data_IF_763887123989
#
_entry.id   IF_763887123989
#
_cell.length_a   1.000
_cell.length_b   1.000
_cell.length_c   1.000
_cell.angle_alpha   90.00
_cell.angle_beta   90.00
_cell.angle_gamma   90.00
#
_symmetry.space_group_name_H-M   'P 1'
#
loop_
_entity.id
_entity.type
_entity.pdbx_description
1 polymer ?
#
# COMPACT_ATOMS: atom_id res chain seq x y z
N UNK A 1 46.26 4.14 1.45
CA UNK A 1 45.87 2.69 0.13
C UNK A 1 44.58 3.01 -0.42
N UNK A 2 44.31 3.43 -1.45
CA UNK A 2 43.37 3.22 -2.07
C UNK A 2 42.89 2.29 -2.24
N UNK A 3 41.69 2.19 -1.44
CA UNK A 3 40.51 0.83 -1.76
C UNK A 3 39.57 0.98 -2.59
N UNK A 4 40.41 0.00 -4.00
CA UNK A 4 39.48 0.27 -4.76
C UNK A 4 37.80 -0.47 -5.27
N UNK A 5 37.38 0.46 -5.77
CA UNK A 5 35.92 -0.38 -5.35
C UNK A 5 35.06 -1.36 -5.63
N UNK A 6 36.04 -2.38 -6.12
CA UNK A 6 36.36 -3.87 -6.07
C UNK A 6 36.45 -4.61 -4.78
N UNK A 7 37.06 -4.10 -3.75
CA UNK A 7 37.75 -4.18 -2.51
C UNK A 7 36.40 -4.07 -1.51
N UNK A 8 36.20 -3.33 -1.68
CA UNK A 8 35.25 -2.38 -0.85
C UNK A 8 33.92 -3.12 -0.95
N UNK A 9 33.40 -3.61 -2.51
CA UNK A 9 32.28 -4.23 -2.83
C UNK A 9 32.12 -6.13 -2.08
N UNK A 10 33.54 -6.44 -1.98
CA UNK A 10 33.53 -7.55 -1.41
C UNK A 10 33.63 -7.89 0.20
N UNK A 11 34.25 -6.82 0.50
CA UNK A 11 34.12 -6.52 1.88
C UNK A 11 32.81 -6.44 2.32
N UNK A 12 31.73 -5.57 1.71
CA UNK A 12 30.16 -5.30 1.69
C UNK A 12 29.77 -6.55 1.53
N UNK A 13 29.87 -7.68 0.60
CA UNK A 13 28.96 -8.58 0.11
C UNK A 13 29.14 -9.86 1.23
N UNK A 14 30.48 -9.88 1.90
CA UNK A 14 31.10 -10.82 2.60
C UNK A 14 29.99 -10.74 3.93
N UNK A 15 29.80 -9.07 4.34
CA UNK A 15 28.89 -8.85 5.67
C UNK A 15 27.71 -8.71 5.81
N UNK A 16 26.75 -8.87 4.23
CA UNK A 16 25.31 -8.90 3.23
C UNK A 16 24.90 -9.86 3.84
N UNK A 17 23.57 -10.45 4.39
CA UNK A 17 23.00 -11.26 4.81
C UNK A 17 22.68 -11.57 3.87
N UNK A 18 22.74 -12.86 2.68
CA UNK A 18 22.19 -13.66 1.76
C UNK A 18 20.93 -13.46 2.07
N UNK A 19 20.01 -12.60 1.46
CA UNK A 19 18.59 -12.74 1.24
C UNK A 19 18.01 -14.01 0.57
N UNK A 20 17.11 -14.76 1.33
CA UNK A 20 16.43 -16.14 0.84
C UNK A 20 15.62 -15.48 -0.28
N UNK A 21 15.77 -15.12 -1.11
CA UNK A 21 14.65 -14.63 -2.36
C UNK A 21 13.17 -15.22 -2.49
N UNK A 22 13.53 -16.84 -2.50
CA UNK A 22 12.51 -17.84 -2.58
C UNK A 22 11.52 -17.84 -1.59
N UNK A 23 12.08 -17.97 -0.39
CA UNK A 23 11.27 -18.29 0.60
C UNK A 23 10.99 -16.54 0.50
N UNK A 24 11.36 -15.50 0.70
CA UNK A 24 10.28 -14.19 1.16
C UNK A 24 9.53 -13.93 -0.36
N UNK A 25 9.41 -14.38 -1.65
CA UNK A 25 8.77 -14.98 -2.81
C UNK A 25 7.51 -15.85 -2.55
N UNK A 26 7.82 -17.07 -1.96
CA UNK A 26 6.90 -17.43 -1.68
C UNK A 26 5.73 -17.17 -0.65
N UNK A 27 6.49 -16.32 0.48
CA UNK A 27 5.95 -15.37 1.62
C UNK A 27 4.86 -14.35 1.06
N UNK A 28 5.61 -13.37 0.42
CA UNK A 28 4.81 -12.49 -0.28
C UNK A 28 3.30 -12.95 -1.02
N UNK A 29 3.73 -14.06 -1.93
CA UNK A 29 2.80 -14.76 -2.92
C UNK A 29 1.36 -15.17 -1.83
N UNK A 30 1.92 -15.64 -0.46
CA UNK A 30 0.87 -16.66 0.27
C UNK A 30 0.07 -15.68 1.26
N UNK A 31 0.67 -14.28 1.73
CA UNK A 31 0.21 -13.48 2.46
C UNK A 31 -0.79 -12.52 1.57
N UNK A 32 -0.16 -11.68 -0.02
CA UNK A 32 -0.96 -11.26 -0.52
C UNK A 32 -2.29 -11.83 -1.35
N UNK A 33 -2.01 -12.99 -1.33
CA UNK A 33 -3.20 -14.27 -2.23
C UNK A 33 -4.06 -14.09 -0.32
N UNK A 34 -3.99 -14.23 0.57
CA UNK A 34 -5.18 -14.50 1.50
C UNK A 34 -5.57 -13.03 1.72
N UNK A 35 -4.40 -11.59 1.14
CA UNK A 35 -5.21 -10.15 1.64
C UNK A 35 -6.27 -10.28 0.48
N UNK A 36 -5.82 -10.73 -0.83
CA UNK A 36 -6.72 -10.33 -1.90
C UNK A 36 -8.01 -11.66 -1.80
N UNK A 37 -8.20 -12.54 -1.48
CA UNK A 37 -8.84 -14.10 -0.60
C UNK A 37 -10.26 -13.61 -0.03
N UNK A 38 -9.76 -12.47 0.83
CA UNK A 38 -10.61 -12.22 2.04
C UNK A 38 -10.68 -10.84 1.33
N UNK A 39 -10.65 -9.68 0.52
CA UNK A 39 -11.08 -8.67 -0.41
C UNK A 39 -12.30 -9.84 -1.13
N UNK A 40 -11.84 -10.76 -1.62
CA UNK A 40 -12.81 -10.88 -2.94
C UNK A 40 -14.22 -11.84 -2.15
N UNK A 41 -13.29 -12.29 -0.61
CA UNK A 41 -15.05 -12.57 0.10
C UNK A 41 -16.00 -11.83 0.34
N UNK A 42 -15.16 -10.44 1.30
CA UNK A 42 -16.14 -9.14 1.27
C UNK A 42 -16.85 -8.69 0.22
N UNK A 43 -16.25 -8.72 -1.37
CA UNK A 43 -16.91 -8.12 -2.37
C UNK A 43 -18.09 -9.84 -2.49
N UNK A 44 -18.14 -10.38 -2.25
CA UNK A 44 -18.97 -11.46 -2.63
C UNK A 44 -20.13 -11.65 -1.85
N UNK A 45 -20.15 -11.50 -0.33
CA UNK A 45 -21.06 -11.15 0.43
C UNK A 45 -21.62 -9.82 -0.15
N UNK A 46 -20.82 -8.58 -0.28
CA UNK A 46 -21.88 -7.31 -0.56
C UNK A 46 -22.35 -7.58 -1.83
N UNK A 47 -21.79 -8.25 -3.16
CA UNK A 47 -22.95 -8.56 -4.19
C UNK A 47 -23.92 -9.47 -4.03
N UNK A 48 -24.07 -10.59 -2.75
CA UNK A 48 -25.18 -10.93 -2.04
C UNK A 48 -26.16 -10.44 -1.47
N UNK A 49 -25.67 -9.14 -1.13
CA UNK A 49 -26.77 -7.91 -0.62
C UNK A 49 -27.24 -7.53 -1.78
N UNK A 50 -27.34 -7.18 -2.72
CA UNK A 50 -27.63 -7.00 -3.75
C UNK A 50 -27.24 -5.68 -4.66
N UNK A 51 -25.67 -5.13 -3.68
CA UNK A 51 -24.97 -4.33 -4.62
C UNK A 51 -24.18 -4.88 -5.45
N UNK A 52 -24.24 -3.28 -6.61
CA UNK A 52 -23.50 -3.33 -7.86
C UNK A 52 -21.89 -3.77 -7.85
N UNK A 53 -21.40 -4.75 -8.51
CA UNK A 53 -20.14 -5.34 -8.47
C UNK A 53 -19.31 -3.75 -8.60
N UNK A 54 -19.91 -2.43 -8.86
CA UNK A 54 -19.02 -1.41 -8.85
C UNK A 54 -18.84 -0.81 -7.16
N UNK A 55 -19.94 -0.85 -6.63
CA UNK A 55 -20.28 -0.19 -5.35
C UNK A 55 -20.20 -1.15 -4.13
N UNK A 56 -19.56 -2.27 -4.61
CA UNK A 56 -19.19 -3.35 -3.84
C UNK A 56 -17.78 -3.74 -3.55
N UNK A 57 -17.44 -3.12 -4.79
CA UNK A 57 -15.52 -3.36 -5.09
C UNK A 57 -15.03 -1.70 -4.16
N UNK A 58 -15.40 -0.75 -4.72
CA UNK A 58 -15.40 0.86 -3.83
C UNK A 58 -15.78 0.70 -2.24
N UNK A 59 -16.49 -0.30 -2.22
CA UNK A 59 -17.05 -0.57 -0.25
C UNK A 59 -16.00 -1.60 0.24
N UNK A 60 -15.87 -2.64 -0.43
CA UNK A 60 -14.66 -3.60 0.00
C UNK A 60 -13.72 -3.01 0.21
N UNK A 61 -13.01 -1.79 -0.84
CA UNK A 61 -11.42 -1.32 -0.25
C UNK A 61 -11.70 -0.31 0.79
N UNK A 62 -12.91 0.15 1.24
CA UNK A 62 -13.05 0.88 2.55
C UNK A 62 -13.31 0.01 3.75
N UNK A 63 -13.72 -0.89 3.46
CA UNK A 63 -13.62 -1.84 4.61
C UNK A 63 -12.17 -2.72 4.99
N UNK A 64 -11.13 -2.92 4.32
CA UNK A 64 -10.13 -3.31 3.85
C UNK A 64 -9.27 -2.36 4.53
N UNK A 65 -9.25 -0.54 3.95
CA UNK A 65 -8.48 -0.18 4.67
C UNK A 65 -9.10 0.33 6.18
N UNK A 66 -10.19 0.36 6.22
CA UNK A 66 -10.66 0.25 7.70
C UNK A 66 -10.43 -0.90 8.79
N UNK A 67 -10.48 -1.83 8.43
CA UNK A 67 -10.01 -3.00 9.02
C UNK A 67 -8.45 -2.70 9.15
N UNK A 68 -7.47 -2.25 8.40
CA UNK A 68 -6.08 -2.19 8.43
C UNK A 68 -5.86 -1.18 9.58
N UNK A 69 -6.27 0.50 8.97
CA UNK A 69 -6.06 1.00 10.27
C UNK A 69 -6.50 1.00 11.30
N UNK A 70 -7.41 -0.01 12.25
CA UNK A 70 -7.70 -0.60 13.48
C UNK A 70 -6.35 -1.62 14.00
N UNK A 71 -6.23 -2.53 12.91
CA UNK A 71 -5.13 -3.66 12.73
C UNK A 71 -3.40 -3.09 13.39
N UNK A 72 -3.28 -1.52 12.24
CA UNK A 72 -2.22 -0.69 12.89
C UNK A 72 -1.67 -0.12 13.81
N UNK A 73 -3.52 0.16 14.14
CA UNK A 73 -3.64 1.08 15.34
C UNK A 73 -3.03 0.14 16.90
N UNK A 74 -4.12 -1.29 16.57
CA UNK A 74 -3.56 -2.58 17.78
C UNK A 74 -1.77 -2.92 17.49
N UNK A 75 -1.44 -2.66 16.32
CA UNK A 75 0.48 -3.06 16.47
C UNK A 75 0.66 -4.51 15.51
N UNK A 76 -0.73 -5.33 15.62
CA UNK A 76 -0.94 -6.28 14.76
C UNK A 76 -0.34 -6.46 13.80
N UNK A 77 -0.79 -5.63 12.74
CA UNK A 77 -0.76 -5.04 11.06
C UNK A 77 0.94 -5.04 11.01
N UNK A 78 1.89 -4.33 11.43
CA UNK A 78 2.98 -3.96 11.66
C UNK A 78 4.01 -5.69 12.03
N UNK A 79 3.57 -6.21 12.77
CA UNK A 79 3.91 -7.34 13.27
C UNK A 79 4.02 -8.63 12.09
N UNK A 80 2.88 -9.18 11.27
CA UNK A 80 2.31 -9.57 10.59
C UNK A 80 3.16 -9.24 9.04
N UNK A 81 3.32 -7.92 9.09
CA UNK A 81 3.87 -7.13 7.76
C UNK A 81 5.59 -7.65 7.91
N UNK A 82 6.08 -7.84 8.78
CA UNK A 82 7.48 -8.11 9.10
C UNK A 82 7.67 -9.79 8.69
N UNK A 83 6.55 -10.36 8.54
CA UNK A 83 6.43 -11.95 8.35
C UNK A 83 6.05 -11.84 7.08
N UNK A 84 5.32 -11.48 6.31
CA UNK A 84 4.65 -11.41 4.78
C UNK A 84 4.69 -10.53 3.95
N UNK A 85 6.01 -9.81 4.34
CA UNK A 85 7.11 -8.77 3.53
C UNK A 85 6.70 -7.44 2.24
N UNK A 86 6.70 -7.94 1.27
CA UNK A 86 6.21 -7.75 0.03
C UNK A 86 4.36 -7.87 0.01
N UNK A 87 4.12 -9.47 0.25
CA UNK A 87 2.73 -9.30 0.32
C UNK A 87 1.97 -8.84 1.14
N UNK A 88 2.20 -8.22 2.35
CA UNK A 88 1.49 -7.09 3.28
C UNK A 88 2.07 -5.81 2.91
N UNK A 89 2.94 -5.42 1.53
CA UNK A 89 3.00 -3.77 1.36
C UNK A 89 2.44 -3.40 0.32
N UNK A 90 2.71 -4.36 -0.60
CA UNK A 90 1.70 -4.43 -2.09
C UNK A 90 0.55 -3.94 -2.17
N UNK A 91 -0.77 -4.60 -1.63
CA UNK A 91 -1.77 -4.62 -1.61
C UNK A 91 -2.33 -3.15 -1.02
N UNK A 92 -3.87 -2.61 -1.03
CA UNK A 92 -3.88 -1.24 -0.79
C UNK A 92 -4.19 -0.85 0.68
N UNK A 93 -4.05 -2.35 2.02
CA UNK A 93 -3.79 -2.37 3.18
C UNK A 93 -1.93 -1.90 3.71
N UNK A 94 -1.10 -2.38 2.73
CA UNK A 94 0.15 -2.05 3.14
C UNK A 94 0.09 -0.54 2.92
N UNK A 95 -0.69 0.36 1.75
CA UNK A 95 -0.52 1.90 1.78
C UNK A 95 -1.29 2.29 2.99
N UNK A 96 -2.34 1.87 3.50
CA UNK A 96 -2.99 2.73 5.21
C UNK A 96 -2.30 2.29 5.74
N UNK A 97 -1.73 1.22 5.99
CA UNK A 97 -0.21 0.98 7.08
C UNK A 97 0.85 1.93 7.14
N UNK A 98 1.66 2.48 6.00
CA UNK A 98 2.04 3.49 5.77
C UNK A 98 1.67 5.04 5.96
N UNK A 99 0.12 4.95 6.25
CA UNK A 99 -0.77 5.93 6.55
C UNK A 99 -0.63 6.21 7.99
N UNK A 100 -0.77 5.25 8.83
CA UNK A 100 -1.68 5.09 9.92
C UNK A 100 -0.39 5.15 11.14
N UNK A 101 0.20 4.11 10.61
CA UNK A 101 1.94 4.38 11.26
C UNK A 101 2.14 5.49 11.83
N UNK A 102 3.04 6.02 10.68
CA UNK A 102 3.37 7.47 11.13
C UNK A 102 2.37 8.56 11.47
N UNK A 103 0.95 8.35 11.25
CA UNK A 103 -0.24 9.32 12.02
C UNK A 103 -0.02 8.88 14.01
N UNK A 104 0.45 7.38 14.47
CA UNK A 104 0.40 7.20 15.36
C UNK A 104 1.75 7.54 16.16
N UNK A 105 3.32 7.32 14.95
CA UNK A 105 4.20 7.72 15.46
C UNK A 105 4.23 9.03 16.50
N UNK A 106 4.16 10.03 15.14
CA UNK A 106 4.31 11.46 15.14
C UNK A 106 2.88 12.29 15.60
N UNK A 107 2.38 11.40 16.58
CA UNK A 107 0.88 12.04 17.59
C UNK A 107 1.56 13.05 18.90
N UNK A 108 2.83 12.67 19.53
CA UNK A 108 3.35 13.61 20.13
C UNK A 108 3.99 15.20 19.50
N UNK A 109 4.19 15.40 18.16
CA UNK A 109 4.43 16.31 17.63
C UNK A 109 3.25 17.68 17.10
N UNK A 110 1.83 16.69 17.84
CA UNK A 110 0.64 16.98 17.85
C UNK A 110 -0.08 17.25 16.35
N UNK A 111 -1.48 17.47 16.64
CA UNK A 111 -1.71 16.91 15.25
C UNK A 111 -1.75 17.72 13.64
N UNK A 112 -1.28 18.94 14.11
CA UNK A 112 -0.80 19.90 12.80
C UNK A 112 0.51 19.45 11.77
N UNK A 113 1.65 19.69 12.77
CA UNK A 113 3.17 19.82 12.15
C UNK A 113 3.33 18.39 12.95
N UNK A 114 2.39 17.43 13.54
CA UNK A 114 3.37 15.77 13.85
C UNK A 114 2.56 15.01 12.59
N UNK A 115 1.25 14.77 13.62
CA UNK A 115 0.30 13.81 12.64
C UNK A 115 -0.18 13.91 10.96
N UNK A 116 -0.73 15.16 11.03
CA UNK A 116 -1.69 15.30 9.83
C UNK A 116 -0.40 15.63 8.32
N UNK A 117 0.89 16.05 8.78
CA UNK A 117 1.95 16.60 7.75
C UNK A 117 2.45 15.25 7.39
N UNK A 118 2.60 14.51 8.04
CA UNK A 118 3.54 12.98 7.78
C UNK A 118 2.25 12.32 7.39
N UNK A 119 0.80 12.12 7.51
CA UNK A 119 -0.18 10.96 6.12
C UNK A 119 -0.23 11.92 4.89
N UNK A 120 0.11 13.30 5.16
CA UNK A 120 0.14 13.99 3.80
C UNK A 120 1.54 13.66 3.00
N UNK A 121 2.21 13.84 4.22
CA UNK A 121 3.92 13.47 3.37
C UNK A 121 3.80 12.02 2.56
N UNK A 122 3.21 10.85 2.35
CA UNK A 122 2.70 9.87 1.85
C UNK A 122 1.15 10.04 0.99
N UNK A 123 -0.02 10.18 1.96
CA UNK A 123 -1.16 10.28 0.63
C UNK A 123 -1.05 11.44 -0.16
N UNK A 124 -0.50 12.61 -0.18
CA UNK A 124 -0.27 13.35 -0.93
C UNK A 124 0.06 13.42 -2.08
N UNK A 125 1.47 12.48 -2.00
CA UNK A 125 1.80 12.53 -4.37
C UNK A 125 0.92 11.54 -4.70
N UNK A 126 0.28 10.69 -3.71
CA UNK A 126 -0.83 9.27 -4.39
C UNK A 126 -1.81 10.15 -5.06
N UNK A 127 -2.56 11.08 -4.04
CA UNK A 127 -3.54 12.15 -4.40
C UNK A 127 -3.64 13.04 -5.68
N UNK A 128 -2.92 14.15 -5.73
CA UNK A 128 -1.72 13.96 -6.73
C UNK A 128 -1.68 13.88 -7.43
N UNK A 129 -1.17 12.51 -8.09
CA UNK A 129 -0.61 11.81 -9.16
C UNK A 129 -2.31 11.25 -9.99
N UNK A 130 -3.17 11.29 -9.03
CA UNK A 130 -4.17 10.23 -9.16
C UNK A 130 -5.13 10.96 -9.54
N UNK A 131 -5.46 12.41 -9.10
CA UNK A 131 -6.29 13.07 -9.55
C UNK A 131 -5.94 14.20 -10.73
N UNK A 132 -4.68 14.40 -10.79
CA UNK A 132 -3.78 14.83 -12.41
C UNK A 132 -4.43 14.30 -13.40
N UNK A 133 -3.95 12.81 -13.28
CA UNK A 133 -3.94 12.58 -14.20
C UNK A 133 -5.27 11.82 -14.52
N UNK A 134 -6.53 11.38 -13.29
CA UNK A 134 -7.48 11.05 -13.71
C UNK A 134 -8.28 12.62 -14.56
N UNK A 135 -7.97 14.24 -14.37
CA UNK A 135 -8.41 14.99 -15.29
C UNK A 135 -8.30 14.64 -16.29
N UNK A 136 -6.93 14.39 -17.07
CA UNK A 136 -6.15 14.94 -18.24
C UNK A 136 -6.41 13.71 -19.34
N UNK A 137 -7.01 12.29 -18.62
CA UNK A 137 -7.58 11.31 -19.08
C UNK A 137 -9.17 11.55 -19.60
N UNK A 138 -9.47 12.27 -18.50
CA UNK A 138 -11.19 12.43 -18.42
C UNK A 138 -11.17 13.54 -19.72
N UNK A 139 -10.13 14.43 -19.56
CA UNK A 139 -10.02 15.88 -20.66
C UNK A 139 -10.18 15.30 -22.08
N UNK A 140 -8.99 14.70 -22.26
CA UNK A 140 -8.59 14.03 -23.47
C UNK A 140 -9.97 13.05 -24.07
N UNK A 141 -10.39 12.13 -23.18
CA UNK A 141 -11.66 11.46 -23.51
C UNK A 141 -13.19 12.33 -23.86
N UNK A 142 -12.87 13.50 -23.12
CA UNK A 142 -14.32 14.83 -23.76
C UNK A 142 -13.90 15.22 -25.01
N UNK A 143 -12.75 15.30 -25.47
CA UNK A 143 -12.47 15.69 -26.80
C UNK A 143 -12.36 15.06 -27.62
N UNK A 144 -11.94 13.30 -27.82
CA UNK A 144 -12.07 12.58 -28.34
C UNK A 144 -13.89 12.21 -29.20
N UNK A 145 -14.17 12.38 -27.89
CA UNK A 145 -15.99 11.82 -28.05
C UNK A 145 -16.83 13.39 -28.61
N UNK A 146 -16.43 14.51 -28.71
CA UNK A 146 -16.52 15.45 -29.28
C UNK A 146 -16.17 15.65 -30.64
N UNK A 147 -14.97 14.85 -31.04
CA UNK A 147 -14.33 15.01 -32.52
C UNK A 147 -15.28 13.93 -33.01
N UNK A 148 -15.95 12.61 -32.84
CA UNK A 148 -16.89 11.91 -33.39
C UNK A 148 -15.95 10.77 -33.53
N UNK A 149 -14.82 10.25 -32.57
CA UNK A 149 -13.69 9.22 -32.78
C UNK A 149 -14.27 8.30 -31.80
#
# INVERSE_FOLDING_TARGET
MKQTKETYKKVVDEYTPKNKILKNCVLAFIFGGIICTFGEVIKNVLISFDFTSKDAGTMTSVILVALTALLTGLGVYDKLGKYGGAGMIVPITGFENSVVAPALEFKREGYVLGSAAKIFTLAGPVLLYGYSCSMLVGFISYIIEKLGF
#
